data_IF_911352250540
#
_entry.id   IF_911352250540
#
_cell.length_a   1.000
_cell.length_b   1.000
_cell.length_c   1.000
_cell.angle_alpha   90.00
_cell.angle_beta   90.00
_cell.angle_gamma   90.00
#
_symmetry.space_group_name_H-M   'P 1'
#
loop_
_entity.id
_entity.type
_entity.pdbx_description
1 polymer ?
#
# COMPACT_ATOMS: atom_id res chain seq x y z
N UNK A 1 -7.32 -1.78 15.86
CA UNK A 1 -5.74 -1.88 16.14
C UNK A 1 -5.12 -2.44 15.24
N UNK A 2 -5.63 -3.66 14.40
CA UNK A 2 -5.37 -4.63 13.02
C UNK A 2 -5.56 -3.38 12.11
N UNK A 3 -6.22 -2.88 11.51
CA UNK A 3 -5.98 -1.91 10.54
C UNK A 3 -4.75 -1.18 10.69
N UNK A 4 -5.10 0.26 11.52
CA UNK A 4 -3.88 1.00 12.42
C UNK A 4 -2.41 0.38 11.79
N UNK A 5 -1.99 -0.80 12.36
CA UNK A 5 -1.08 -1.58 11.92
C UNK A 5 -0.68 -1.97 10.61
N UNK A 6 -1.72 -2.50 10.03
CA UNK A 6 -1.89 -3.32 8.79
C UNK A 6 -1.41 -1.52 7.60
N UNK A 7 -2.04 -0.30 8.51
CA UNK A 7 -1.43 1.14 7.38
C UNK A 7 -0.28 1.19 7.92
N UNK A 8 0.36 0.50 9.22
CA UNK A 8 1.90 1.37 9.08
C UNK A 8 2.56 -0.13 8.04
N UNK A 9 2.09 -0.68 8.14
CA UNK A 9 3.32 -2.24 7.38
C UNK A 9 3.07 -1.81 5.86
N UNK A 10 1.98 -1.39 5.31
CA UNK A 10 1.76 -0.58 3.82
C UNK A 10 2.98 0.33 3.58
N UNK A 11 2.80 1.68 4.62
CA UNK A 11 3.90 2.78 4.50
C UNK A 11 5.44 1.88 4.37
N UNK A 12 5.96 1.04 6.11
CA UNK A 12 7.15 0.70 5.84
C UNK A 12 7.19 -0.09 4.29
N UNK A 13 6.55 -0.88 3.80
CA UNK A 13 7.11 -1.78 2.24
C UNK A 13 7.54 -0.69 1.31
N UNK A 14 6.18 0.31 1.51
CA UNK A 14 6.30 1.36 0.46
C UNK A 14 7.59 2.31 0.18
N UNK A 15 8.36 2.22 2.10
CA UNK A 15 9.73 2.71 1.94
C UNK A 15 10.73 2.27 1.48
N UNK A 16 10.67 1.13 1.47
CA UNK A 16 12.01 0.15 1.19
C UNK A 16 11.81 -0.13 0.17
N UNK A 17 10.30 -0.78 -0.65
CA UNK A 17 10.44 -0.81 -1.99
C UNK A 17 10.93 0.75 -2.58
N UNK A 18 10.93 1.72 -2.53
CA UNK A 18 11.12 3.24 -2.85
C UNK A 18 12.45 3.62 -2.77
N UNK A 19 13.20 3.13 -2.08
CA UNK A 19 14.60 3.11 -1.42
C UNK A 19 15.49 1.32 -2.61
N UNK A 20 14.78 0.79 -2.41
CA UNK A 20 15.43 -0.07 -3.80
C UNK A 20 15.52 -0.11 -5.20
N UNK A 21 14.13 1.05 -5.61
CA UNK A 21 14.16 1.40 -6.50
C UNK A 21 15.22 1.96 -7.65
N UNK A 22 16.02 1.72 -8.32
CA UNK A 22 16.57 2.30 -8.75
C UNK A 22 15.89 3.87 -10.53
N UNK A 23 16.01 4.83 -10.16
CA UNK A 23 15.36 5.09 -11.23
C UNK A 23 16.49 5.85 -12.35
N UNK A 24 17.76 5.48 -12.00
CA UNK A 24 18.56 5.28 -13.47
C UNK A 24 18.59 3.86 -14.45
N UNK A 25 18.22 2.81 -13.54
CA UNK A 25 17.85 1.76 -14.11
C UNK A 25 16.43 1.50 -15.07
N UNK A 26 16.73 1.33 -15.93
CA UNK A 26 15.74 1.18 -17.03
C UNK A 26 14.36 -0.26 -16.65
N UNK A 27 12.96 -0.16 -16.80
CA UNK A 27 12.31 -0.97 -16.02
C UNK A 27 11.41 -1.91 -16.58
N UNK A 28 12.33 -2.15 -17.58
CA UNK A 28 13.14 -3.86 -17.97
C UNK A 28 14.40 -4.44 -16.86
N UNK A 29 14.90 -3.95 -15.85
CA UNK A 29 15.60 -4.57 -15.18
C UNK A 29 14.63 -5.50 -13.94
N UNK A 30 15.60 -7.07 -13.81
CA UNK A 30 14.18 -7.48 -12.96
C UNK A 30 14.36 -7.12 -11.92
N UNK A 31 15.34 -6.38 -11.16
CA UNK A 31 15.43 -5.89 -9.76
C UNK A 31 13.87 -4.58 -9.52
N UNK A 32 14.46 -3.90 -10.60
CA UNK A 32 13.62 -2.56 -10.54
C UNK A 32 11.99 -2.84 -11.24
N UNK A 33 12.05 -3.78 -11.58
CA UNK A 33 10.23 -4.30 -11.64
C UNK A 33 9.74 -5.09 -10.57
N UNK A 34 10.75 -5.78 -10.05
CA UNK A 34 10.28 -6.63 -8.42
C UNK A 34 10.23 -5.15 -7.45
N UNK A 35 10.85 -4.00 -7.59
CA UNK A 35 10.32 -3.01 -6.57
C UNK A 35 9.25 -2.49 -6.93
N UNK A 36 9.20 -1.87 -8.62
CA UNK A 36 7.64 -1.44 -9.14
C UNK A 36 6.51 -2.06 -8.81
N UNK A 37 6.27 -3.46 -8.54
CA UNK A 37 5.38 -3.87 -8.41
C UNK A 37 5.20 -4.08 -6.44
N UNK A 38 6.26 -4.27 -6.40
CA UNK A 38 6.38 -3.83 -4.25
C UNK A 38 5.68 -2.75 -4.18
N UNK A 39 5.83 -1.64 -4.37
CA UNK A 39 5.34 -0.54 -4.42
C UNK A 39 4.07 -0.14 -5.06
N UNK A 40 3.04 -0.71 -6.03
CA UNK A 40 2.39 -0.90 -6.93
C UNK A 40 1.12 -2.01 -6.12
N UNK A 41 1.61 -3.04 -5.42
CA UNK A 41 0.56 -3.92 -4.74
C UNK A 41 0.24 -3.15 -3.02
N UNK A 42 1.86 -3.07 -2.73
CA UNK A 42 1.43 -2.02 -1.56
C UNK A 42 0.67 -0.28 -1.44
N UNK A 43 0.48 0.08 -2.69
CA UNK A 43 -0.23 1.27 -2.73
C UNK A 43 -1.90 0.60 -3.12
N UNK A 44 -2.05 -0.84 -3.59
CA UNK A 44 -3.32 -1.33 -4.04
C UNK A 44 -4.05 -1.49 -2.11
N UNK A 45 -2.89 -2.42 -1.42
CA UNK A 45 -3.59 -2.57 -0.07
C UNK A 45 -3.93 -1.49 0.77
N UNK A 46 -2.94 -0.01 0.51
CA UNK A 46 -3.34 0.80 1.34
C UNK A 46 -4.91 1.25 0.62
N UNK A 47 -5.17 1.55 -0.28
CA UNK A 47 -6.57 2.44 -0.60
C UNK A 47 -7.69 0.77 -0.34
N UNK A 48 -7.41 -0.43 -0.49
CA UNK A 48 -7.93 -1.15 0.23
C UNK A 48 -8.41 -1.33 1.95
N UNK A 49 -7.59 -0.90 2.30
CA UNK A 49 -7.59 -0.35 3.92
C UNK A 49 -8.80 1.26 4.07
N UNK A 50 -8.72 2.22 3.40
CA UNK A 50 -8.62 3.15 3.30
C UNK A 50 -10.82 2.63 2.89
N UNK A 51 -10.68 1.96 1.82
CA UNK A 51 -12.09 1.93 1.66
C UNK A 51 -12.91 0.90 2.35
N UNK A 52 -12.28 -0.02 3.44
CA UNK A 52 -12.61 -0.72 4.44
C UNK A 52 -13.23 0.17 5.82
N UNK A 53 -11.90 1.09 6.31
CA UNK A 53 -12.57 2.04 7.70
C UNK A 53 -13.96 2.88 7.02
N UNK A 54 -13.74 3.42 5.36
CA UNK A 54 -14.74 4.50 4.91
C UNK A 54 -16.52 3.53 4.98
N UNK A 55 -16.32 2.01 4.68
CA UNK A 55 -17.37 1.16 4.65
C UNK A 55 -18.02 1.01 6.22
N UNK A 56 -16.98 0.79 7.14
CA UNK A 56 -17.60 0.67 8.03
C UNK A 56 -18.09 2.15 8.86
N UNK A 57 -17.49 2.55 8.32
CA UNK A 57 -18.26 4.43 8.99
C UNK A 57 -19.19 4.91 8.64
N UNK A 58 -19.34 4.18 7.04
CA UNK A 58 -21.32 4.46 6.62
C UNK A 58 -22.11 3.26 7.25
N UNK A 59 -21.17 1.93 7.34
CA UNK A 59 -22.57 1.34 7.39
C UNK A 59 -22.67 1.48 9.71
N UNK A 60 -22.05 2.03 10.01
CA UNK A 60 -22.24 2.72 11.71
C UNK A 60 -23.42 4.01 11.34
N UNK A 61 -23.28 5.05 10.42
CA UNK A 61 -23.96 5.98 10.39
C UNK A 61 -25.43 5.99 9.45
N UNK A 62 -25.59 4.59 9.14
CA UNK A 62 -27.38 4.07 8.39
C UNK A 62 -27.53 2.95 9.57
N UNK A 63 -26.90 2.22 10.77
CA UNK A 63 -27.27 1.79 11.80
C UNK A 63 -27.96 2.89 12.88
N UNK A 64 -27.57 3.68 13.13
CA UNK A 64 -28.13 4.90 13.88
C UNK A 64 -29.16 5.90 13.17
#
# INVERSE_FOLDING_TARGET
MLKKIGFLLCIIVIVINLLNYNFDLDFSDNDNKISLIGVLASLCALVLIVISMISEKISKKIKD
#
